data_IF_355107985322
#
_entry.id   IF_355107985322
#
_cell.length_a   1.000
_cell.length_b   1.000
_cell.length_c   1.000
_cell.angle_alpha   90.00
_cell.angle_beta   90.00
_cell.angle_gamma   90.00
#
_symmetry.space_group_name_H-M   'P 1'
#
loop_
_entity.id
_entity.type
_entity.pdbx_description
1 polymer ?
#
# COMPACT_ATOMS: atom_id res chain seq x y z
N UNK A 1 -30.85 5.09 7.90
CA UNK A 1 -32.28 5.86 7.54
C UNK A 1 -32.02 7.53 8.39
N UNK A 2 -32.65 8.25 7.78
CA UNK A 2 -32.62 9.92 8.09
C UNK A 2 -33.46 9.66 9.71
N UNK A 3 -32.63 10.00 10.67
CA UNK A 3 -33.54 10.29 11.83
C UNK A 3 -34.08 11.52 12.28
N UNK A 4 -33.19 12.89 11.99
CA UNK A 4 -34.01 13.78 12.40
C UNK A 4 -32.98 15.18 10.95
N UNK A 5 -33.06 15.94 10.87
CA UNK A 5 -32.35 16.99 10.54
C UNK A 5 -32.42 18.32 11.54
N UNK A 6 -31.27 18.53 12.01
CA UNK A 6 -30.92 19.18 12.46
C UNK A 6 -29.95 20.38 12.23
N UNK A 7 -30.55 22.09 12.42
CA UNK A 7 -29.91 23.19 11.73
C UNK A 7 -29.55 22.72 10.19
N UNK A 8 -28.56 22.65 10.47
CA UNK A 8 -27.34 22.28 8.74
C UNK A 8 -27.14 20.58 8.48
N UNK A 9 -27.49 19.90 9.44
CA UNK A 9 -26.93 18.67 9.46
C UNK A 9 -28.28 17.50 9.22
N UNK A 10 -27.77 16.73 8.98
CA UNK A 10 -28.75 15.42 9.65
C UNK A 10 -28.14 14.52 9.82
N UNK A 11 -28.77 14.01 11.11
CA UNK A 11 -28.54 12.60 11.99
C UNK A 11 -28.86 11.33 11.24
N UNK A 12 -28.13 10.46 10.52
CA UNK A 12 -28.23 9.21 9.89
C UNK A 12 -27.72 8.00 10.41
N UNK A 13 -29.04 7.06 10.40
CA UNK A 13 -28.83 5.85 11.41
C UNK A 13 -27.36 5.35 10.65
N UNK A 14 -26.20 4.38 11.11
CA UNK A 14 -25.37 4.10 11.25
C UNK A 14 -24.24 5.45 10.05
N UNK A 15 -24.44 6.66 10.24
CA UNK A 15 -23.86 7.58 9.62
C UNK A 15 -22.39 8.29 9.94
N UNK A 16 -22.06 7.23 10.88
CA UNK A 16 -20.50 6.99 11.41
C UNK A 16 -20.13 6.21 10.16
N UNK A 17 -20.63 5.61 9.46
CA UNK A 17 -19.38 4.81 8.37
C UNK A 17 -19.40 5.61 6.98
N UNK A 18 -19.68 6.91 7.29
CA UNK A 18 -19.71 8.26 5.65
C UNK A 18 -18.45 8.91 5.82
N UNK A 19 -18.25 9.40 4.75
CA UNK A 19 -16.93 9.88 5.07
C UNK A 19 -17.24 11.38 3.77
N UNK A 20 -16.31 12.08 4.44
CA UNK A 20 -15.99 13.47 3.62
C UNK A 20 -15.99 13.29 1.89
N UNK A 21 -16.80 13.56 0.87
CA UNK A 21 -17.15 13.33 -0.35
C UNK A 21 -18.06 12.47 -1.00
N UNK A 22 -18.50 11.55 -0.11
CA UNK A 22 -19.07 10.65 -0.26
C UNK A 22 -20.81 11.44 -1.18
N UNK A 23 -21.24 10.66 -2.00
CA UNK A 23 -22.48 10.99 -2.76
C UNK A 23 -24.08 10.25 -2.10
N UNK A 24 -25.04 10.72 -1.44
CA UNK A 24 -26.48 10.09 -1.03
C UNK A 24 -27.05 10.17 -1.78
N UNK A 25 -27.89 9.49 -2.08
CA UNK A 25 -29.31 9.74 -2.67
C UNK A 25 -30.66 9.18 -1.99
N UNK A 26 -31.61 9.37 -2.38
CA UNK A 26 -32.80 9.07 -1.77
C UNK A 26 -34.25 9.45 -2.43
N UNK A 27 -34.97 8.39 -2.32
CA UNK A 27 -36.46 9.32 -3.15
C UNK A 27 -37.24 10.32 -1.98
N UNK A 28 -37.60 11.24 -3.23
CA UNK A 28 -38.31 12.38 -2.38
C UNK A 28 -39.85 12.31 -2.29
N UNK A 29 -40.31 13.28 -2.01
CA UNK A 29 -41.90 13.17 -1.54
C UNK A 29 -42.45 12.97 -2.24
N UNK A 30 -41.99 13.78 -3.76
CA UNK A 30 -42.67 13.53 -5.75
C UNK A 30 -42.53 12.25 -6.14
N UNK A 31 -41.56 11.52 -5.33
CA UNK A 31 -41.34 9.55 -5.78
C UNK A 31 -40.22 10.00 -6.99
N UNK A 32 -39.29 11.16 -6.60
CA UNK A 32 -38.54 11.55 -7.63
C UNK A 32 -36.82 10.82 -7.05
N UNK A 33 -35.99 10.54 -7.61
CA UNK A 33 -34.51 10.16 -7.06
C UNK A 33 -34.06 11.47 -6.78
N UNK A 34 -33.05 12.07 -6.24
CA UNK A 34 -32.65 12.85 -5.56
C UNK A 34 -31.30 12.67 -4.47
N UNK A 35 -30.70 13.33 -4.48
CA UNK A 35 -29.44 13.28 -4.23
C UNK A 35 -28.36 14.37 -3.01
N UNK A 36 -27.42 14.09 -2.24
CA UNK A 36 -26.71 15.36 -1.83
C UNK A 36 -25.37 14.96 -1.54
N UNK A 37 -23.92 15.24 -1.68
CA UNK A 37 -22.81 15.31 -1.27
C UNK A 37 -22.58 15.58 0.05
N UNK A 38 -21.65 14.70 0.49
CA UNK A 38 -21.49 15.13 2.12
C UNK A 38 -19.82 16.12 2.20
N UNK A 39 -20.24 17.42 2.60
CA UNK A 39 -19.11 18.14 2.78
C UNK A 39 -18.50 17.72 4.09
N UNK A 40 -19.24 17.33 5.50
CA UNK A 40 -18.45 16.67 6.29
C UNK A 40 -19.36 15.68 7.13
N UNK A 41 -18.79 14.59 7.59
CA UNK A 41 -19.13 13.69 8.54
C UNK A 41 -18.77 13.48 9.84
N UNK A 42 -19.01 13.07 10.76
CA UNK A 42 -18.66 13.62 12.37
C UNK A 42 -19.66 13.16 13.03
N UNK A 43 -19.68 12.06 13.75
CA UNK A 43 -20.13 11.67 15.00
C UNK A 43 -21.30 11.17 14.91
N UNK A 44 -21.63 10.76 13.48
CA UNK A 44 -22.63 10.11 13.03
C UNK A 44 -23.91 11.49 12.65
N UNK A 45 -23.55 12.42 12.26
CA UNK A 45 -24.01 13.77 11.53
C UNK A 45 -23.41 13.78 10.26
N UNK A 46 -24.19 14.57 9.30
CA UNK A 46 -24.03 14.77 7.95
C UNK A 46 -24.24 15.91 7.57
N UNK A 47 -23.58 17.30 7.12
CA UNK A 47 -23.17 18.15 7.06
C UNK A 47 -23.00 18.10 5.12
N UNK A 48 -24.18 18.39 4.58
CA UNK A 48 -24.31 18.45 3.19
C UNK A 48 -23.99 19.62 2.08
N UNK A 49 -23.77 19.37 1.35
CA UNK A 49 -23.09 20.80 0.32
C UNK A 49 -24.67 21.82 0.09
N UNK A 50 -25.76 21.21 -0.12
CA UNK A 50 -27.20 21.70 0.05
C UNK A 50 -27.97 20.76 0.88
N UNK A 51 -28.49 21.81 1.81
CA UNK A 51 -29.92 21.10 2.43
C UNK A 51 -30.54 21.16 2.47
N UNK A 52 -31.41 20.03 1.93
CA UNK A 52 -32.85 19.64 0.91
C UNK A 52 -33.59 19.58 2.51
N UNK A 53 -34.79 19.15 1.99
CA UNK A 53 -35.87 19.17 3.06
C UNK A 53 -35.89 17.38 2.67
N UNK A 54 -35.56 16.51 3.38
CA UNK A 54 -36.05 15.10 3.45
C UNK A 54 -36.42 15.21 4.78
N UNK A 55 -37.67 14.37 4.54
CA UNK A 55 -38.68 13.65 5.75
C UNK A 55 -38.04 12.73 6.49
N UNK A 56 -38.01 12.39 8.23
CA UNK A 56 -37.48 11.93 8.57
C UNK A 56 -38.06 10.48 8.77
N UNK A 57 -37.02 9.21 8.82
CA UNK A 57 -37.39 8.09 8.65
C UNK A 57 -37.09 7.65 6.53
N UNK A 58 -36.93 8.39 5.85
CA UNK A 58 -36.41 8.11 4.59
C UNK A 58 -35.37 7.90 4.22
N UNK A 59 -35.05 6.29 3.58
CA UNK A 59 -34.17 5.76 3.34
C UNK A 59 -33.12 6.22 2.74
N UNK A 60 -31.76 6.97 3.19
CA UNK A 60 -30.67 6.97 2.85
C UNK A 60 -29.40 5.98 2.00
N UNK A 61 -29.39 6.23 0.35
CA UNK A 61 -28.37 5.13 0.32
C UNK A 61 -26.98 6.16 -0.75
N UNK A 62 -25.80 5.01 0.37
CA UNK A 62 -24.55 5.64 -0.30
C UNK A 62 -24.22 5.18 -1.79
N UNK A 63 -24.67 6.00 -3.16
CA UNK A 63 -24.27 5.89 -4.35
C UNK A 63 -23.17 6.30 -4.98
N UNK A 64 -21.92 6.79 -3.66
CA UNK A 64 -20.79 7.16 -4.04
C UNK A 64 -19.63 7.34 -3.21
N UNK A 65 -18.81 6.68 -3.11
CA UNK A 65 -18.21 5.84 -1.51
C UNK A 65 -16.84 6.66 -2.44
N UNK A 66 -16.33 8.26 -1.68
CA UNK A 66 -15.49 8.51 -1.98
C UNK A 66 -14.13 8.12 -1.50
N UNK A 67 -14.12 7.74 -0.43
CA UNK A 67 -12.75 6.74 0.38
C UNK A 67 -12.45 5.44 -0.61
N UNK A 68 -13.52 4.73 -1.39
CA UNK A 68 -13.22 4.14 -2.43
C UNK A 68 -12.89 4.03 -3.61
N UNK A 69 -13.60 5.49 -4.10
CA UNK A 69 -12.76 5.83 -5.01
C UNK A 69 -11.17 5.88 -5.45
N UNK A 70 -11.02 6.65 -4.27
CA UNK A 70 -9.60 7.72 -3.82
C UNK A 70 -8.77 6.37 -3.93
N UNK A 71 -9.29 5.04 -3.37
CA UNK A 71 -8.44 3.82 -3.04
C UNK A 71 -8.16 3.61 -4.54
N UNK A 72 -9.24 3.43 -5.09
CA UNK A 72 -9.35 2.61 -6.74
C UNK A 72 -8.49 3.37 -7.52
N UNK A 73 -8.76 4.84 -7.89
CA UNK A 73 -7.60 5.74 -8.51
C UNK A 73 -6.37 6.01 -8.46
N UNK A 74 -5.80 5.11 -7.51
CA UNK A 74 -3.96 5.48 -7.01
C UNK A 74 -3.75 4.58 -8.36
N UNK A 75 -2.61 4.91 -8.45
CA UNK A 75 -2.16 4.43 -10.10
C UNK A 75 -1.42 3.03 -9.53
N UNK A 76 -1.05 2.85 -8.36
CA UNK A 76 -1.20 1.08 -7.59
C UNK A 76 -1.66 0.67 -7.34
N UNK A 77 -3.12 0.91 -7.16
CA UNK A 77 -4.09 -0.52 -6.32
C UNK A 77 -4.24 -1.02 -7.73
N UNK A 78 -4.34 -1.49 -8.46
CA UNK A 78 -4.54 -2.20 -9.71
C UNK A 78 -3.14 -3.08 -10.11
N UNK A 79 -2.11 -3.04 -9.78
CA UNK A 79 -0.88 -3.43 -9.78
C UNK A 79 -0.45 -4.59 -9.20
N UNK A 80 -0.54 -5.69 -9.68
CA UNK A 80 -0.27 -6.59 -8.71
C UNK A 80 1.23 -7.20 -8.61
N UNK A 81 1.71 -7.13 -7.82
CA UNK A 81 3.22 -7.35 -7.63
C UNK A 81 3.51 -8.82 -7.36
N UNK A 82 4.77 -9.14 -8.02
CA UNK A 82 4.95 -10.91 -7.72
C UNK A 82 5.92 -10.72 -6.59
N UNK A 83 5.38 -11.96 -5.85
CA UNK A 83 6.22 -12.27 -4.53
C UNK A 83 7.63 -12.77 -4.79
N UNK A 84 8.76 -12.13 -3.92
CA UNK A 84 10.21 -12.59 -3.98
C UNK A 84 10.63 -12.76 -2.96
N UNK A 85 11.46 -13.60 -2.89
CA UNK A 85 12.27 -13.99 -1.43
C UNK A 85 13.87 -13.52 -1.78
N UNK A 86 14.65 -12.83 -0.94
CA UNK A 86 15.63 -12.63 -1.43
C UNK A 86 16.88 -13.49 -0.38
N UNK A 87 17.64 -14.18 -0.65
CA UNK A 87 18.99 -14.49 0.32
C UNK A 87 20.55 -13.98 -0.57
N UNK A 88 20.46 -13.12 0.78
CA UNK A 88 22.38 -12.20 0.38
C UNK A 88 23.66 -13.43 1.41
N UNK A 89 24.00 -13.99 0.10
CA UNK A 89 25.12 -15.06 1.32
C UNK A 89 26.59 -14.66 0.61
N UNK A 90 27.69 -14.76 1.74
CA UNK A 90 29.15 -14.61 1.26
C UNK A 90 29.23 -15.92 0.05
N UNK A 91 30.41 -15.93 -0.40
CA UNK A 91 30.86 -16.88 -1.37
C UNK A 91 32.52 -17.16 -1.15
N UNK A 92 32.97 -17.83 -2.02
CA UNK A 92 34.82 -17.72 -1.76
C UNK A 92 35.34 -16.55 -1.93
N UNK A 93 34.89 -15.62 -3.17
CA UNK A 93 35.12 -14.48 -4.04
C UNK A 93 34.44 -13.13 -3.46
N UNK A 94 33.47 -13.42 -2.79
CA UNK A 94 32.77 -12.31 -2.01
C UNK A 94 31.40 -12.68 -1.44
N UNK A 95 30.22 -11.79 -2.41
CA UNK A 95 28.98 -12.27 -2.02
C UNK A 95 28.16 -12.64 -3.04
N UNK A 96 27.32 -13.21 -2.87
CA UNK A 96 26.38 -13.85 -3.68
C UNK A 96 24.60 -13.18 -3.29
N UNK A 97 23.76 -12.90 -4.24
CA UNK A 97 22.30 -12.49 -4.66
C UNK A 97 21.66 -13.15 -4.94
N UNK A 98 20.53 -14.28 -4.09
CA UNK A 98 19.56 -15.22 -5.01
C UNK A 98 18.40 -14.58 -4.71
N UNK A 99 18.05 -14.39 -5.76
CA UNK A 99 16.19 -13.77 -5.64
C UNK A 99 14.97 -15.07 -6.40
N UNK A 100 14.59 -15.49 -5.65
CA UNK A 100 13.12 -16.63 -6.18
C UNK A 100 11.87 -15.96 -6.10
N UNK A 101 10.89 -16.01 -7.08
CA UNK A 101 9.80 -15.65 -7.00
C UNK A 101 8.44 -16.69 -6.40
N UNK A 102 7.65 -16.22 -6.75
CA UNK A 102 6.01 -16.77 -5.95
C UNK A 102 6.20 -18.14 -6.64
N UNK A 103 6.41 -18.39 -8.42
CA UNK A 103 6.47 -19.34 -9.02
C UNK A 103 7.67 -20.16 -9.40
N UNK A 104 8.94 -20.00 -8.61
CA UNK A 104 9.89 -20.68 -8.21
C UNK A 104 11.28 -20.29 -9.27
N UNK A 105 10.64 -19.47 -10.03
CA UNK A 105 11.64 -19.00 -11.17
C UNK A 105 13.53 -18.30 -10.23
N UNK A 106 14.35 -18.48 -10.50
CA UNK A 106 15.40 -18.43 -9.87
C UNK A 106 16.52 -17.18 -10.88
N UNK A 107 16.54 -16.18 -9.90
CA UNK A 107 17.96 -15.22 -10.68
C UNK A 107 19.13 -15.40 -9.95
N UNK A 108 20.38 -15.38 -9.59
CA UNK A 108 21.61 -15.19 -8.76
C UNK A 108 22.53 -14.53 -9.26
N UNK A 109 22.84 -13.06 -8.68
CA UNK A 109 23.79 -12.38 -9.04
C UNK A 109 25.07 -12.50 -7.99
N UNK A 110 26.61 -12.71 -8.72
CA UNK A 110 27.63 -12.96 -7.60
C UNK A 110 28.31 -11.51 -8.10
N UNK A 111 28.85 -11.21 -6.78
CA UNK A 111 29.45 -10.30 -6.95
C UNK A 111 31.02 -10.34 -6.44
N UNK A 112 32.63 -10.07 -6.96
CA UNK A 112 33.60 -10.30 -6.55
C UNK A 112 34.12 -8.63 -5.82
N UNK A 113 33.88 -9.29 -4.34
CA UNK A 113 34.63 -8.06 -3.55
C UNK A 113 35.51 -8.56 -1.99
N UNK A 114 36.51 -7.77 -1.46
CA UNK A 114 37.24 -8.35 -0.34
C UNK A 114 35.91 -8.33 0.52
N UNK A 115 36.22 -8.92 1.66
CA UNK A 115 35.48 -9.35 2.98
C UNK A 115 36.52 -8.90 4.00
N UNK A 116 35.98 -7.81 4.21
CA UNK A 116 36.77 -6.49 5.19
C UNK A 116 35.67 -6.52 6.29
N UNK A 117 36.10 -6.93 7.53
CA UNK A 117 36.01 -7.10 8.92
C UNK A 117 34.68 -5.69 9.53
N UNK A 118 33.99 -5.77 10.06
CA UNK A 118 33.81 -4.33 10.66
C UNK A 118 32.97 -4.66 12.28
N UNK A 119 33.09 -3.99 12.40
CA UNK A 119 33.04 -3.83 14.22
C UNK A 119 31.21 -3.78 14.46
N UNK A 120 30.42 -3.31 13.66
CA UNK A 120 28.98 -2.74 13.91
C UNK A 120 28.28 -3.88 13.27
N UNK A 121 27.24 -4.56 13.55
CA UNK A 121 26.66 -6.36 13.72
C UNK A 121 25.33 -5.98 13.01
N UNK A 122 24.57 -5.30 13.99
CA UNK A 122 22.94 -4.86 13.96
C UNK A 122 22.32 -4.56 12.64
N UNK A 123 23.28 -3.16 12.76
CA UNK A 123 23.01 -1.63 12.19
C UNK A 123 23.30 -2.43 10.57
N UNK A 124 23.88 -2.85 10.36
CA UNK A 124 24.42 -3.18 8.98
C UNK A 124 23.55 -4.44 8.41
N UNK A 125 22.64 -5.18 9.31
CA UNK A 125 22.13 -6.23 8.35
C UNK A 125 20.84 -5.92 8.22
N UNK A 126 19.92 -4.76 9.01
CA UNK A 126 19.09 -3.49 8.98
C UNK A 126 19.34 -2.82 7.83
N UNK A 127 19.87 -2.04 7.32
CA UNK A 127 20.62 -1.83 6.46
C UNK A 127 20.26 -2.01 5.15
N UNK A 128 21.10 -3.35 4.96
CA UNK A 128 21.10 -4.40 3.61
C UNK A 128 19.55 -4.89 3.46
N UNK A 129 19.23 -5.05 4.29
CA UNK A 129 17.46 -5.76 4.33
C UNK A 129 16.80 -4.51 3.88
N UNK A 130 16.69 -3.38 4.44
CA UNK A 130 15.98 -2.37 4.10
C UNK A 130 16.01 -1.67 2.71
N UNK A 131 17.49 -1.94 2.35
CA UNK A 131 17.82 -1.02 0.73
C UNK A 131 17.20 -2.27 0.26
N UNK A 132 17.68 -3.90 0.05
CA UNK A 132 17.26 -5.43 -0.52
C UNK A 132 15.93 -4.72 -0.83
N UNK A 133 14.66 -4.16 0.41
CA UNK A 133 13.02 -4.88 0.07
C UNK A 133 12.72 -3.52 -0.93
N UNK A 134 13.49 -2.54 -1.43
CA UNK A 134 13.41 -1.19 -2.20
C UNK A 134 13.47 -1.80 -3.46
N UNK A 135 12.09 -2.38 -4.01
CA UNK A 135 11.92 -3.08 -5.47
C UNK A 135 11.45 -1.82 -6.30
N UNK A 136 11.12 -0.47 -6.08
CA UNK A 136 11.04 0.45 -7.14
C UNK A 136 10.10 0.26 -7.92
N UNK A 137 10.18 0.15 -9.15
CA UNK A 137 9.26 0.12 -10.42
C UNK A 137 9.26 -1.09 -11.32
N UNK A 138 9.83 -2.43 -10.03
CA UNK A 138 9.99 -3.47 -10.78
C UNK A 138 8.67 -4.21 -10.10
N UNK A 139 8.16 -5.34 -11.11
CA UNK A 139 6.78 -5.60 -11.12
C UNK A 139 6.85 -6.47 -9.92
N UNK A 140 7.99 -6.67 -8.86
CA UNK A 140 8.22 -7.66 -7.56
C UNK A 140 8.25 -6.71 -6.41
N UNK A 141 7.88 -7.56 -5.23
CA UNK A 141 8.13 -7.38 -3.93
C UNK A 141 9.54 -8.16 -3.49
N UNK A 142 9.65 -7.64 -2.37
CA UNK A 142 10.95 -8.50 -1.83
C UNK A 142 10.00 -8.24 -0.42
N UNK A 143 9.14 -9.74 -0.03
CA UNK A 143 8.58 -10.52 1.12
C UNK A 143 9.46 -10.82 1.75
N UNK A 144 10.53 -11.74 2.24
CA UNK A 144 11.35 -12.03 2.73
C UNK A 144 12.58 -12.06 2.45
N UNK A 145 13.81 -11.66 3.50
CA UNK A 145 14.94 -10.91 2.88
C UNK A 145 15.88 -11.96 3.97
N UNK A 146 17.13 -12.88 3.56
CA UNK A 146 17.49 -13.43 4.69
C UNK A 146 19.07 -13.19 4.01
N UNK A 147 19.85 -13.18 5.04
CA UNK A 147 21.11 -12.64 5.37
C UNK A 147 22.02 -13.95 5.43
N UNK A 148 22.86 -14.59 5.29
CA UNK A 148 23.99 -15.56 5.55
C UNK A 148 25.00 -15.56 5.27
N UNK A 149 25.70 -14.55 6.43
CA UNK A 149 27.30 -14.66 6.78
C UNK A 149 27.64 -15.59 7.94
N UNK A 150 29.34 -15.58 7.62
CA UNK A 150 29.84 -16.42 8.80
C UNK A 150 30.02 -15.07 9.83
N UNK A 151 30.93 -13.99 9.37
CA UNK A 151 31.48 -13.25 9.96
C UNK A 151 30.33 -11.26 9.68
N UNK A 152 31.21 -10.76 10.15
CA UNK A 152 30.39 -9.68 10.01
C UNK A 152 31.21 -8.72 8.81
N UNK A 153 30.74 -9.01 7.47
CA UNK A 153 31.47 -7.94 6.62
C UNK A 153 30.75 -7.07 6.43
N UNK A 154 31.75 -5.82 5.93
CA UNK A 154 31.15 -4.38 5.44
C UNK A 154 30.87 -4.86 3.70
N UNK A 155 29.88 -4.33 3.55
CA UNK A 155 29.71 -4.57 1.70
C UNK A 155 28.83 -2.94 1.66
N UNK A 156 29.15 -2.18 0.76
CA UNK A 156 29.14 -1.01 0.21
C UNK A 156 27.28 -0.86 0.24
N UNK A 157 26.72 -0.03 0.58
CA UNK A 157 25.50 0.47 0.22
C UNK A 157 24.76 0.13 -1.93
N UNK A 158 25.75 0.81 -1.98
CA UNK A 158 25.96 1.32 -3.53
C UNK A 158 25.95 -0.47 -4.33
N UNK A 159 27.37 -1.48 -4.02
CA UNK A 159 26.80 -2.92 -3.95
C UNK A 159 25.86 -3.35 -4.09
N UNK A 160 25.21 -3.24 -3.00
CA UNK A 160 23.89 -3.97 -2.29
C UNK A 160 22.79 -3.57 -3.73
N UNK A 161 22.59 -2.53 -3.98
CA UNK A 161 21.31 -1.48 -4.87
C UNK A 161 22.21 -2.10 -6.25
N UNK A 162 23.50 -1.85 -6.74
CA UNK A 162 23.16 -2.48 -7.59
C UNK A 162 23.53 -4.43 -7.99
N UNK A 163 23.04 -5.25 -6.87
CA UNK A 163 23.17 -6.31 -7.70
C UNK A 163 21.99 -6.77 -7.12
N UNK A 164 21.00 -5.87 -6.28
CA UNK A 164 19.21 -5.95 -6.62
C UNK A 164 19.09 -5.75 -7.58
N UNK A 165 18.94 -3.78 -8.66
CA UNK A 165 18.64 -4.13 -9.63
C UNK A 165 19.25 -5.03 -10.79
N UNK A 166 19.84 -6.12 -10.63
CA UNK A 166 20.75 -6.86 -11.85
C UNK A 166 20.18 -8.03 -11.57
N UNK A 167 19.58 -8.48 -10.13
CA UNK A 167 18.96 -9.62 -9.38
C UNK A 167 17.64 -9.84 -10.46
N UNK A 168 16.72 -8.40 -10.38
CA UNK A 168 15.36 -8.63 -10.39
C UNK A 168 15.11 -7.88 -11.76
N UNK A 169 16.48 -7.52 -12.69
CA UNK A 169 16.15 -7.52 -13.84
C UNK A 169 16.53 -8.82 -14.67
N UNK A 170 17.56 -9.75 -14.39
CA UNK A 170 17.48 -11.35 -14.95
C UNK A 170 16.15 -11.98 -14.40
N UNK A 171 15.97 -11.87 -13.46
CA UNK A 171 14.52 -12.69 -12.87
C UNK A 171 13.04 -12.05 -13.90
N UNK A 172 13.26 -11.08 -14.62
CA UNK A 172 12.22 -10.33 -15.51
C UNK A 172 12.61 -11.10 -17.02
N UNK A 173 13.51 -11.55 -17.53
CA UNK A 173 14.13 -12.33 -18.91
C UNK A 173 13.35 -13.68 -18.59
#
# INVERSE_FOLDING_TARGET
KLVRTMGNAYEIENGEFLNNGDGLCFINENNEADGIYVNRAENGFVYPNVLKEIKEGTFIYRNNDAAFIKLVEREDSAVRKISTTLLLKENENGFELIATDEDGNVSTVNLIHPKEQTKNNESLAENFKTNLAKTGFTPYTADEITIEFSGNWFLPISKINEMRRTVFEQLSE
#
